data_IF_252400592435
#
_entry.id   IF_252400592435
#
_cell.length_a   1.000
_cell.length_b   1.000
_cell.length_c   1.000
_cell.angle_alpha   90.00
_cell.angle_beta   90.00
_cell.angle_gamma   90.00
#
_symmetry.space_group_name_H-M   'P 1'
#
loop_
_entity.id
_entity.type
_entity.pdbx_description
1 polymer ?
#
# COMPACT_ATOMS: atom_id res chain seq x y z
N UNK A 1 2.33 61.96 -16.34
CA UNK A 1 3.40 61.14 -15.28
C UNK A 1 2.43 60.83 -13.94
N UNK A 2 2.71 59.91 -13.86
CA UNK A 2 2.81 59.59 -12.02
C UNK A 2 3.33 57.79 -12.09
N UNK A 3 4.70 57.02 -11.89
CA UNK A 3 4.48 55.92 -11.63
C UNK A 3 4.30 55.26 -10.10
N UNK A 4 4.06 54.17 -9.84
CA UNK A 4 4.00 53.19 -8.80
C UNK A 4 2.64 52.83 -8.84
N UNK A 5 1.92 51.45 -7.87
CA UNK A 5 3.09 50.55 -7.38
C UNK A 5 2.96 49.02 -8.17
N UNK A 6 3.79 48.52 -8.96
CA UNK A 6 4.55 47.09 -8.84
C UNK A 6 4.68 46.44 -7.84
N UNK A 7 4.46 45.08 -7.44
CA UNK A 7 4.71 44.46 -5.98
C UNK A 7 3.63 44.47 -5.01
N UNK A 8 2.34 44.26 -4.97
CA UNK A 8 1.88 43.71 -4.25
C UNK A 8 1.41 41.70 -4.54
N UNK A 9 1.55 41.14 -3.96
CA UNK A 9 1.39 39.68 -3.48
C UNK A 9 1.19 38.57 -4.11
N UNK A 10 1.99 38.45 -4.92
CA UNK A 10 2.34 36.72 -5.02
C UNK A 10 2.17 35.83 -3.95
N UNK A 11 2.55 36.51 -2.86
CA UNK A 11 2.17 35.90 -1.68
C UNK A 11 0.70 35.17 -1.03
N UNK A 12 -0.17 35.65 -1.61
CA UNK A 12 -1.91 35.24 -1.44
C UNK A 12 -2.12 33.83 -2.02
N UNK A 13 -1.62 33.28 -2.84
CA UNK A 13 -1.98 32.18 -3.66
C UNK A 13 -0.84 31.17 -3.07
N UNK A 14 0.04 30.99 -2.45
CA UNK A 14 0.62 29.63 -1.87
C UNK A 14 0.26 29.82 -0.40
N UNK A 15 -0.46 30.54 0.11
CA UNK A 15 -1.40 30.61 1.48
C UNK A 15 -2.52 29.36 1.58
N UNK A 16 -3.06 28.76 0.35
CA UNK A 16 -4.13 28.42 0.20
C UNK A 16 -3.78 27.00 -0.04
N UNK A 17 -2.36 26.92 -0.73
CA UNK A 17 -2.37 25.38 -1.48
C UNK A 17 -1.20 24.70 0.28
N UNK A 18 -0.91 25.38 1.16
CA UNK A 18 -0.23 24.71 2.60
C UNK A 18 -1.51 23.85 3.50
N UNK A 19 -2.94 23.75 3.36
CA UNK A 19 -3.72 22.92 4.19
C UNK A 19 -4.10 21.84 2.96
N UNK A 20 -3.32 21.12 2.43
CA UNK A 20 -3.35 19.73 2.18
C UNK A 20 -3.96 19.08 3.54
N UNK A 21 -4.97 18.35 3.70
CA UNK A 21 -6.11 18.09 4.05
C UNK A 21 -5.18 17.10 5.34
N UNK A 22 -5.50 17.33 6.34
CA UNK A 22 -4.74 15.66 7.04
C UNK A 22 -5.68 14.71 6.86
N UNK A 23 -6.56 14.46 5.89
CA UNK A 23 -7.26 13.32 5.77
C UNK A 23 -6.61 12.22 4.74
N UNK A 24 -5.07 12.64 4.02
CA UNK A 24 -4.77 11.88 3.13
C UNK A 24 -3.37 11.34 3.52
N UNK A 25 -3.00 10.16 2.90
CA UNK A 25 -1.56 9.60 3.11
C UNK A 25 -0.68 10.65 2.28
N UNK A 26 0.53 10.68 3.41
CA UNK A 26 1.47 11.37 2.46
C UNK A 26 3.05 10.76 3.42
N UNK A 27 4.12 11.39 2.59
CA UNK A 27 5.56 11.48 3.16
C UNK A 27 5.90 11.96 4.07
N UNK A 28 6.42 11.04 5.30
CA UNK A 28 6.64 11.80 6.29
C UNK A 28 8.44 11.59 7.05
N UNK A 29 8.07 11.77 8.02
CA UNK A 29 9.84 11.84 8.93
C UNK A 29 9.32 11.95 10.21
N UNK A 30 10.48 11.16 10.96
CA UNK A 30 10.58 11.48 12.51
C UNK A 30 10.92 13.40 13.10
N UNK A 31 9.61 13.72 13.64
CA UNK A 31 10.01 15.29 14.19
C UNK A 31 11.18 15.22 15.46
N UNK A 32 11.94 15.77 15.35
CA UNK A 32 13.16 15.58 16.39
C UNK A 32 14.31 14.81 15.75
N UNK A 33 15.49 14.74 16.91
CA UNK A 33 16.95 14.41 16.44
C UNK A 33 16.63 12.78 17.47
N UNK A 34 15.60 11.88 17.65
CA UNK A 34 15.58 10.89 18.64
C UNK A 34 15.21 9.95 17.73
N UNK A 35 16.19 8.89 17.46
CA UNK A 35 15.24 7.51 16.65
C UNK A 35 14.37 7.21 17.14
N UNK A 36 13.03 6.42 16.81
CA UNK A 36 12.11 5.84 17.01
C UNK A 36 11.80 3.97 17.09
N UNK A 37 11.58 3.15 18.08
CA UNK A 37 11.58 1.89 17.96
C UNK A 37 10.10 2.18 17.64
N UNK A 38 9.89 1.57 16.06
CA UNK A 38 9.23 1.22 15.75
C UNK A 38 8.53 -0.52 16.00
N UNK A 39 7.57 -0.69 16.56
CA UNK A 39 6.95 -2.29 16.58
C UNK A 39 5.48 -2.44 15.31
N UNK A 40 6.24 -2.92 14.36
CA UNK A 40 5.52 -3.60 13.08
C UNK A 40 5.45 -4.70 12.75
N UNK A 41 4.99 -5.36 11.49
CA UNK A 41 4.85 -6.29 11.32
C UNK A 41 5.08 -6.46 9.23
N UNK A 42 5.10 -7.25 9.03
CA UNK A 42 5.11 -7.62 7.21
C UNK A 42 3.90 -8.00 7.13
N UNK A 43 2.55 -7.61 5.88
CA UNK A 43 1.71 -8.34 5.47
C UNK A 43 2.43 -9.86 4.85
N UNK A 44 1.36 -10.63 5.05
CA UNK A 44 1.64 -12.49 5.05
C UNK A 44 3.15 -12.31 5.95
N UNK A 45 3.15 -12.13 6.71
CA UNK A 45 3.97 -12.88 8.28
C UNK A 45 2.98 -13.53 9.12
N UNK A 46 3.29 -14.47 10.19
CA UNK A 46 2.82 -15.10 10.95
C UNK A 46 2.40 -14.11 11.76
N UNK A 47 1.79 -12.73 11.87
CA UNK A 47 2.07 -11.50 12.93
C UNK A 47 2.81 -11.65 13.66
N UNK A 48 4.38 -12.34 13.53
CA UNK A 48 5.37 -11.79 14.61
C UNK A 48 5.65 -10.77 14.23
N UNK A 49 5.65 -10.01 15.58
CA UNK A 49 6.10 -8.91 15.90
C UNK A 49 7.83 -8.51 15.48
N UNK A 50 8.07 -6.95 15.05
CA UNK A 50 9.15 -6.82 14.25
C UNK A 50 9.49 -5.53 15.05
N UNK A 51 10.84 -5.45 15.77
CA UNK A 51 11.01 -4.40 16.23
C UNK A 51 12.09 -3.56 15.24
N UNK A 52 11.91 -2.62 14.59
CA UNK A 52 13.16 -1.81 14.17
C UNK A 52 13.38 -0.01 14.06
N UNK A 53 14.07 0.61 13.85
CA UNK A 53 14.87 1.42 14.28
C UNK A 53 14.63 2.81 13.14
N UNK A 54 13.74 3.18 13.12
CA UNK A 54 13.23 4.87 12.54
C UNK A 54 14.36 5.79 13.11
N UNK A 55 15.44 6.34 12.05
CA UNK A 55 16.09 7.17 12.05
C UNK A 55 15.45 9.03 11.83
N UNK A 56 15.97 9.51 12.76
CA UNK A 56 15.61 10.77 12.01
C UNK A 56 16.13 11.07 10.54
N UNK A 57 14.93 11.74 9.62
CA UNK A 57 15.43 12.35 8.39
C UNK A 57 14.96 10.78 7.44
N UNK A 58 14.77 9.84 7.88
CA UNK A 58 14.01 8.58 7.50
C UNK A 58 12.93 8.76 7.17
N UNK A 59 12.37 8.95 5.60
CA UNK A 59 11.42 8.66 4.95
C UNK A 59 10.46 7.80 4.98
N UNK A 60 9.02 7.82 5.46
CA UNK A 60 8.27 6.83 5.51
C UNK A 60 6.85 7.49 4.86
N UNK A 61 5.91 6.68 4.72
CA UNK A 61 4.71 7.13 4.36
C UNK A 61 3.67 6.95 5.64
N UNK A 62 3.07 8.19 5.82
CA UNK A 62 2.22 8.16 6.99
C UNK A 62 0.86 8.24 6.65
N UNK A 63 -0.53 7.46 6.76
CA UNK A 63 -1.64 7.58 6.85
C UNK A 63 -2.53 8.07 7.99
N UNK A 64 -3.40 8.48 8.16
CA UNK A 64 -3.91 9.25 9.32
C UNK A 64 -4.92 8.00 9.72
N UNK A 65 -5.28 8.05 10.93
CA UNK A 65 -6.66 6.83 11.35
C UNK A 65 -7.59 7.21 11.04
N UNK A 66 -8.36 6.14 10.69
CA UNK A 66 -9.82 5.65 10.15
C UNK A 66 -10.49 6.95 11.20
N UNK A 67 -9.99 6.32 12.48
CA UNK A 67 -10.64 7.42 13.92
C UNK A 67 -10.12 8.64 14.10
N UNK A 68 -10.64 9.63 13.75
CA UNK A 68 -9.69 11.22 14.56
C UNK A 68 -9.44 10.93 15.97
N UNK A 69 -9.54 9.94 17.04
CA UNK A 69 -10.25 10.03 18.29
C UNK A 69 -8.00 9.31 18.50
N UNK A 70 -8.15 8.39 17.37
CA UNK A 70 -6.69 7.13 17.35
C UNK A 70 -5.54 8.74 17.62
N UNK A 71 -4.65 8.86 18.21
CA UNK A 71 -3.38 9.79 18.23
C UNK A 71 -2.39 8.98 17.15
N UNK A 72 -2.19 7.72 17.31
CA UNK A 72 -1.42 7.23 16.59
C UNK A 72 -1.68 6.94 15.10
N UNK A 73 -0.57 7.38 14.25
CA UNK A 73 -0.72 7.52 12.35
C UNK A 73 -0.15 5.90 11.86
N UNK A 74 -0.88 5.29 10.91
CA UNK A 74 0.07 4.38 10.45
C UNK A 74 1.04 4.64 9.78
N UNK A 75 2.04 3.90 9.96
CA UNK A 75 3.53 4.53 9.22
C UNK A 75 4.20 3.27 8.27
N UNK A 76 4.20 3.23 7.01
CA UNK A 76 5.08 2.31 6.04
C UNK A 76 6.28 2.62 5.82
N UNK A 77 7.07 1.47 6.11
CA UNK A 77 8.70 2.05 5.94
C UNK A 77 9.08 1.32 4.38
N UNK A 78 9.78 2.04 3.77
CA UNK A 78 10.16 1.97 2.66
C UNK A 78 10.26 0.35 2.60
N UNK A 79 10.75 -0.46 3.44
CA UNK A 79 10.71 -2.19 3.53
C UNK A 79 9.56 -2.93 3.96
N UNK A 80 8.31 -1.96 3.50
CA UNK A 80 6.95 -2.88 3.89
C UNK A 80 6.88 -3.46 5.11
N UNK A 81 7.81 -2.59 5.87
CA UNK A 81 7.10 -2.84 7.38
C UNK A 81 6.24 -1.68 7.77
N UNK A 82 4.97 -2.35 8.01
CA UNK A 82 3.87 -1.45 8.86
C UNK A 82 3.88 -1.48 10.21
N UNK A 83 3.63 -0.18 10.69
CA UNK A 83 3.59 0.01 11.75
C UNK A 83 2.62 1.34 12.53
N UNK A 84 2.75 1.58 13.57
CA UNK A 84 1.74 3.40 13.97
C UNK A 84 2.73 3.39 14.99
N UNK A 85 3.00 5.31 14.74
CA UNK A 85 3.78 6.30 15.27
C UNK A 85 2.53 7.19 15.89
N UNK A 86 3.18 7.40 16.96
CA UNK A 86 2.06 8.53 17.18
C UNK A 86 2.37 10.64 16.55
N UNK A 87 1.53 10.62 16.57
CA UNK A 87 1.24 12.00 15.40
C UNK A 87 2.09 13.24 15.91
N UNK A 88 2.23 13.24 17.37
CA UNK A 88 3.47 14.42 17.50
C UNK A 88 4.71 13.85 17.16
N UNK A 89 4.93 12.46 17.15
CA UNK A 89 6.14 12.41 16.56
C UNK A 89 6.45 12.45 15.03
N UNK A 90 5.28 13.00 14.29
CA UNK A 90 5.52 12.52 12.87
C UNK A 90 5.89 14.29 12.36
N UNK A 91 6.47 14.34 11.44
CA UNK A 91 6.76 16.09 10.58
C UNK A 91 6.20 15.50 9.42
N UNK A 92 5.27 15.93 8.71
CA UNK A 92 4.36 15.22 7.38
C UNK A 92 4.94 15.97 6.17
N UNK A 93 5.19 15.72 5.52
CA UNK A 93 5.98 16.32 4.21
C UNK A 93 4.71 16.00 3.12
N UNK A 94 3.45 16.67 2.82
CA UNK A 94 2.58 16.52 2.38
C UNK A 94 2.85 16.77 0.59
N UNK A 95 3.93 17.61 -0.27
CA UNK A 95 4.28 18.00 -1.37
C UNK A 95 5.33 16.93 -1.98
N UNK A 96 6.13 16.04 -1.04
CA UNK A 96 6.74 15.05 -1.54
C UNK A 96 5.96 13.93 -2.06
N UNK A 97 6.51 13.58 -3.38
CA UNK A 97 5.67 12.26 -3.99
C UNK A 97 5.78 10.78 -2.94
N UNK A 98 4.49 10.18 -2.77
CA UNK A 98 4.63 9.04 -2.29
C UNK A 98 5.86 7.82 -2.99
N UNK A 99 6.77 7.43 -1.92
CA UNK A 99 7.66 6.52 -2.21
C UNK A 99 7.14 5.04 -2.31
N UNK A 100 7.78 4.18 -3.56
CA UNK A 100 7.91 2.79 -4.01
C UNK A 100 7.59 1.66 -2.54
N UNK A 101 6.96 1.53 -2.26
CA UNK A 101 6.98 0.42 -1.00
C UNK A 101 7.95 -0.76 -1.25
N UNK A 102 8.32 -1.40 -0.69
CA UNK A 102 9.35 -2.69 -1.22
C UNK A 102 8.86 -3.96 -0.28
N UNK A 103 7.72 -4.87 -0.58
CA UNK A 103 7.35 -5.98 0.06
C UNK A 103 7.85 -7.22 -0.21
N UNK A 104 9.29 -7.05 -0.68
CA UNK A 104 10.16 -8.38 -1.01
C UNK A 104 10.50 -9.39 0.46
N UNK A 105 9.90 -8.52 2.01
CA UNK A 105 10.35 -9.50 2.68
C UNK A 105 8.91 -10.62 2.69
N UNK A 106 7.67 -9.68 2.44
CA UNK A 106 6.60 -10.68 2.45
C UNK A 106 7.07 -12.30 1.62
N UNK A 107 7.32 -12.06 0.52
CA UNK A 107 8.03 -13.13 -0.26
C UNK A 107 8.20 -13.88 0.56
N UNK A 108 9.52 -13.59 1.20
CA UNK A 108 9.96 -14.51 2.07
C UNK A 108 9.44 -15.51 3.06
N UNK A 109 8.40 -14.50 3.88
CA UNK A 109 7.78 -14.83 4.58
C UNK A 109 6.59 -15.61 3.85
N UNK A 110 6.42 -15.50 2.48
CA UNK A 110 5.35 -16.27 2.31
C UNK A 110 5.90 -18.09 2.05
N UNK A 111 7.38 -18.23 1.89
CA UNK A 111 8.40 -19.27 1.97
C UNK A 111 8.38 -19.80 3.00
N UNK A 112 8.38 -19.35 4.32
CA UNK A 112 8.59 -20.14 5.44
C UNK A 112 6.77 -20.56 6.22
N UNK A 113 5.79 -19.69 5.51
CA UNK A 113 4.43 -19.96 5.67
C UNK A 113 4.02 -21.43 5.00
N UNK A 114 4.86 -21.60 3.95
CA UNK A 114 4.40 -22.48 3.04
C UNK A 114 5.06 -24.18 3.33
N UNK A 115 5.87 -23.75 4.32
CA UNK A 115 6.66 -25.04 5.05
C UNK A 115 5.24 -25.57 6.31
N UNK A 116 4.54 -24.53 6.87
CA UNK A 116 3.79 -25.10 8.15
C UNK A 116 3.12 -25.25 7.72
N UNK A 117 1.83 -26.05 8.92
CA UNK A 117 0.75 -26.76 8.84
C UNK A 117 -0.62 -25.54 9.08
N UNK A 118 -1.40 -25.16 7.54
CA UNK A 118 -2.43 -24.35 7.90
C UNK A 118 -3.39 -24.73 8.91
N UNK A 119 -3.60 -24.05 9.70
CA UNK A 119 -4.88 -23.88 11.32
C UNK A 119 -5.81 -23.15 10.95
N UNK A 120 -6.73 -22.84 11.32
CA UNK A 120 -7.90 -21.85 11.40
C UNK A 120 -7.66 -20.70 12.15
N UNK A 121 -6.44 -20.49 12.91
CA UNK A 121 -5.91 -19.07 12.59
C UNK A 121 -5.00 -18.54 12.17
N UNK A 122 -4.85 -18.84 10.63
CA UNK A 122 -4.47 -18.42 9.45
C UNK A 122 -5.59 -18.46 8.53
N UNK A 123 -6.69 -17.53 9.26
CA UNK A 123 -7.78 -17.75 8.51
C UNK A 123 -7.74 -17.58 6.65
N UNK A 124 -6.99 -16.79 6.37
CA UNK A 124 -6.90 -16.44 4.47
C UNK A 124 -6.31 -17.80 4.38
N UNK A 125 -5.15 -18.03 4.59
CA UNK A 125 -4.91 -20.15 3.82
C UNK A 125 -5.43 -20.62 4.47
N UNK A 126 -6.47 -20.89 5.59
CA UNK A 126 -7.49 -21.67 6.00
C UNK A 126 -9.15 -21.46 4.92
N UNK A 127 -8.87 -20.77 4.70
CA UNK A 127 -10.72 -20.52 3.80
C UNK A 127 -9.95 -21.18 2.46
N UNK A 128 -8.82 -20.48 1.56
CA UNK A 128 -8.28 -20.87 0.31
C UNK A 128 -8.17 -22.52 0.73
N UNK A 129 -7.70 -22.91 1.61
CA UNK A 129 -7.49 -24.54 1.86
C UNK A 129 -9.02 -25.21 1.34
N UNK A 130 -10.28 -24.82 2.54
CA UNK A 130 -11.50 -25.11 1.98
C UNK A 130 -11.91 -24.99 0.75
N UNK A 131 -11.24 -24.01 -0.72
CA UNK A 131 -11.90 -24.27 -1.58
C UNK A 131 -10.86 -24.45 -2.51
N UNK A 132 -9.80 -25.45 -1.94
CA UNK A 132 -8.79 -26.48 -2.12
C UNK A 132 -7.73 -25.52 -3.04
N UNK A 133 -7.55 -24.35 -2.56
CA UNK A 133 -6.14 -23.27 -3.29
C UNK A 133 -5.09 -23.54 -1.85
N UNK A 134 -4.00 -24.10 -2.39
CA UNK A 134 -2.66 -23.96 -1.70
C UNK A 134 -2.36 -22.33 -2.01
N UNK A 135 -2.49 -21.99 -0.77
CA UNK A 135 -2.38 -20.31 -0.22
C UNK A 135 -1.08 -19.39 -0.76
N UNK A 136 0.14 -19.98 -0.07
CA UNK A 136 0.83 -19.79 0.02
C UNK A 136 1.92 -19.77 -1.35
N UNK A 137 1.57 -21.01 -1.51
CA UNK A 137 2.17 -21.70 -2.95
C UNK A 137 1.71 -20.96 -4.43
N UNK A 138 0.61 -20.61 -4.32
CA UNK A 138 -0.05 -19.41 -5.16
C UNK A 138 0.48 -18.34 -5.25
N UNK A 139 0.93 -17.80 -3.91
CA UNK A 139 1.31 -16.36 -3.77
C UNK A 139 2.59 -16.14 -4.14
N UNK A 140 3.43 -17.71 -4.03
CA UNK A 140 5.07 -17.55 -3.85
C UNK A 140 5.05 -17.32 -5.85
N UNK A 141 4.10 -18.69 -6.49
CA UNK A 141 3.98 -18.41 -7.78
C UNK A 141 3.51 -17.15 -8.80
N UNK A 142 2.60 -16.58 -7.93
CA UNK A 142 2.19 -15.44 -8.21
C UNK A 142 3.08 -14.38 -8.32
N UNK A 143 3.50 -14.33 -7.36
CA UNK A 143 5.06 -13.67 -7.10
C UNK A 143 6.58 -13.60 -7.72
N UNK A 144 6.63 -14.53 -8.82
CA UNK A 144 7.24 -15.26 -10.44
C UNK A 144 6.61 -14.73 -11.45
N UNK A 145 5.60 -13.73 -11.31
CA UNK A 145 4.77 -13.72 -12.84
C UNK A 145 4.22 -14.58 -13.41
N UNK A 146 3.44 -16.01 -12.66
CA UNK A 146 2.79 -17.19 -13.15
C UNK A 146 1.58 -16.38 -13.67
N UNK A 147 0.93 -16.19 -14.49
CA UNK A 147 -0.42 -15.46 -14.65
C UNK A 147 -1.74 -16.72 -13.97
N UNK A 148 -1.67 -17.60 -14.73
CA UNK A 148 -2.22 -18.91 -13.67
C UNK A 148 -2.78 -19.11 -12.42
N UNK A 149 -1.16 -18.49 -11.35
CA UNK A 149 -0.97 -18.47 -10.27
C UNK A 149 -1.82 -17.47 -9.82
N UNK A 150 -2.11 -15.93 -10.38
CA UNK A 150 -2.55 -14.45 -10.44
C UNK A 150 -3.62 -14.25 -10.61
N UNK A 151 -4.25 -15.08 -11.84
CA UNK A 151 -5.53 -15.24 -11.68
C UNK A 151 -6.28 -16.48 -10.94
N UNK A 152 -5.47 -17.11 -9.94
CA UNK A 152 -6.18 -18.44 -9.00
C UNK A 152 -5.60 -17.57 -7.72
N UNK A 153 -5.07 -16.18 -7.40
CA UNK A 153 -5.27 -15.69 -6.27
C UNK A 153 -6.38 -14.58 -6.33
N UNK A 154 -6.66 -14.19 -7.28
CA UNK A 154 -7.70 -12.70 -7.72
C UNK A 154 -8.75 -14.02 -7.74
N UNK A 155 -8.86 -14.98 -7.94
CA UNK A 155 -10.48 -15.21 -7.06
C UNK A 155 -10.76 -15.98 -5.87
N UNK A 156 -10.02 -15.69 -4.92
CA UNK A 156 -10.24 -15.90 -3.58
C UNK A 156 -11.07 -14.74 -2.97
N UNK A 157 -10.86 -13.78 -4.12
CA UNK A 157 -12.07 -12.40 -3.11
C UNK A 157 -13.33 -12.36 -3.60
N UNK A 158 -14.13 -13.97 -3.87
CA UNK A 158 -15.03 -14.14 -4.28
C UNK A 158 -15.68 -14.66 -3.18
N UNK A 159 -14.60 -14.90 -2.32
CA UNK A 159 -15.56 -15.64 -0.46
C UNK A 159 -14.51 -15.65 0.54
N UNK A 160 -13.69 -14.87 0.16
CA UNK A 160 -12.52 -14.31 1.59
C UNK A 160 -13.86 -13.00 1.93
N UNK A 161 -14.06 -13.36 3.48
CA UNK A 161 -14.96 -12.94 4.20
C UNK A 161 -14.10 -12.58 5.85
N UNK A 162 -14.49 -11.66 6.87
CA UNK A 162 -14.06 -11.29 7.87
C UNK A 162 -12.23 -10.94 7.53
N UNK A 163 -11.79 -11.22 8.82
CA UNK A 163 -9.98 -11.52 8.87
C UNK A 163 -9.49 -12.26 8.29
N UNK A 164 -10.35 -13.17 7.31
CA UNK A 164 -9.59 -13.86 5.88
C UNK A 164 -9.48 -12.60 4.80
N UNK A 165 -10.54 -12.13 4.58
CA UNK A 165 -11.34 -10.91 3.59
C UNK A 165 -9.80 -9.62 3.65
N UNK A 166 -9.81 -9.47 5.35
CA UNK A 166 -8.30 -8.39 5.43
C UNK A 166 -7.00 -8.63 5.25
N UNK A 167 -6.95 -10.18 5.51
CA UNK A 167 -5.49 -10.71 5.39
C UNK A 167 -5.20 -10.86 4.11
N UNK A 168 -6.74 -11.70 2.98
CA UNK A 168 -6.45 -11.54 1.78
C UNK A 168 -5.71 -10.10 1.08
N UNK A 169 -6.46 -9.19 1.08
CA UNK A 169 -6.15 -7.46 0.84
C UNK A 169 -5.16 -6.94 1.21
N UNK A 170 -4.85 -7.24 2.35
CA UNK A 170 -3.12 -7.08 2.89
C UNK A 170 -2.16 -7.78 1.56
N UNK A 171 -2.50 -8.71 1.65
CA UNK A 171 -1.34 -9.77 0.93
C UNK A 171 -1.93 -9.34 -0.85
N UNK A 172 -2.88 -9.03 -1.02
CA UNK A 172 -3.15 -8.41 -2.61
C UNK A 172 -1.72 -7.11 -2.64
N UNK A 173 -2.14 -6.56 -1.60
CA UNK A 173 -1.34 -5.18 -1.84
C UNK A 173 0.62 -5.91 -2.42
N UNK A 174 0.79 -6.07 -1.08
CA UNK A 174 2.20 -6.82 -0.90
C UNK A 174 2.51 -7.76 -2.70
N UNK A 175 1.69 -8.64 -2.92
CA UNK A 175 1.44 -9.44 -3.99
C UNK A 175 1.93 -8.40 -5.36
N UNK A 176 1.07 -7.94 -5.19
CA UNK A 176 0.96 -6.38 -6.05
C UNK A 176 2.68 -5.83 -6.56
N UNK A 177 2.88 -5.67 -5.08
CA UNK A 177 4.01 -4.64 -5.55
C UNK A 177 5.40 -5.83 -5.52
N UNK A 178 5.42 -6.77 -5.03
CA UNK A 178 6.66 -7.84 -5.34
C UNK A 178 6.04 -8.35 -6.85
N UNK A 179 5.32 -8.80 -7.27
CA UNK A 179 5.30 -8.95 -8.84
C UNK A 179 5.85 -8.16 -9.91
N UNK A 180 5.61 -6.76 -9.40
CA UNK A 180 6.20 -5.47 -9.88
C UNK A 180 5.40 -5.24 -11.30
N UNK A 181 5.33 -3.97 -11.69
CA UNK A 181 5.00 -3.30 -12.83
C UNK A 181 4.62 -3.89 -14.54
N UNK A 182 5.54 -4.84 -14.77
CA UNK A 182 6.05 -5.44 -15.95
C UNK A 182 4.99 -6.92 -15.67
N UNK A 183 5.10 -7.75 -15.06
CA UNK A 183 4.62 -9.07 -14.58
C UNK A 183 2.70 -8.77 -14.92
N UNK A 184 2.14 -7.78 -13.47
CA UNK A 184 1.08 -7.23 -13.47
C UNK A 184 0.28 -6.64 -14.73
N UNK A 185 1.00 -5.76 -15.52
CA UNK A 185 0.78 -5.40 -17.09
C UNK A 185 0.71 -6.35 -18.25
N UNK A 186 1.54 -7.65 -17.93
CA UNK A 186 1.36 -8.43 -18.80
C UNK A 186 0.27 -9.33 -18.26
N UNK A 187 0.05 -9.58 -17.01
CA UNK A 187 -1.45 -10.42 -16.81
C UNK A 187 -3.02 -9.43 -16.98
N UNK A 188 -2.76 -7.95 -16.59
CA UNK A 188 -3.80 -7.02 -17.47
C UNK A 188 -4.13 -7.56 -18.49
N UNK A 189 -2.97 -6.99 -19.69
CA UNK A 189 -3.21 -7.45 -21.25
C UNK A 189 -3.51 -9.11 -21.54
N UNK A 190 -3.80 -10.01 -20.85
CA UNK A 190 -4.30 -11.35 -21.09
C UNK A 190 -5.46 -11.27 -20.28
N UNK A 191 -6.27 -10.41 -20.06
CA UNK A 191 -6.98 -10.60 -18.92
C UNK A 191 -8.32 -9.80 -19.85
N UNK A 192 -9.81 -9.94 -19.71
CA UNK A 192 -10.84 -9.45 -20.58
C UNK A 192 -10.56 -7.88 -20.28
N UNK A 193 -11.79 -7.32 -21.34
CA UNK A 193 -11.94 -5.94 -20.63
C UNK A 193 -12.43 -5.54 -19.48
N UNK A 194 -13.83 -6.31 -19.41
CA UNK A 194 -14.64 -6.60 -18.02
C UNK A 194 -13.45 -6.36 -16.66
N UNK A 195 -12.48 -7.56 -16.75
CA UNK A 195 -11.67 -7.73 -15.56
C UNK A 195 -10.65 -6.52 -15.70
N UNK A 196 -10.11 -6.05 -16.57
CA UNK A 196 -9.62 -4.90 -17.01
C UNK A 196 -10.41 -3.14 -15.88
N UNK A 197 -11.80 -3.17 -16.27
CA UNK A 197 -12.41 -2.21 -15.93
C UNK A 197 -12.43 -2.90 -13.86
N UNK A 198 -12.55 -3.84 -13.29
CA UNK A 198 -12.81 -4.06 -12.05
C UNK A 198 -11.62 -3.49 -11.54
N UNK A 199 -10.20 -3.77 -12.03
CA UNK A 199 -8.98 -3.24 -11.75
C UNK A 199 -9.14 -1.60 -11.66
N UNK A 200 -9.34 -0.89 -12.89
CA UNK A 200 -9.69 0.38 -12.74
C UNK A 200 -10.58 1.24 -11.99
N UNK A 201 -11.79 0.54 -11.55
CA UNK A 201 -12.16 0.57 -10.50
C UNK A 201 -11.64 0.77 -9.29
N UNK A 202 -11.21 -0.19 -8.65
CA UNK A 202 -10.42 -0.61 -7.72
C UNK A 202 -9.33 0.11 -7.25
N UNK A 203 -8.47 0.92 -8.35
CA UNK A 203 -7.18 1.81 -8.71
C UNK A 203 -7.81 3.24 -8.91
N UNK A 204 -9.19 3.19 -8.71
CA UNK A 204 -9.45 4.91 -8.95
C UNK A 204 -10.79 5.08 -7.88
N UNK A 205 -10.98 4.05 -6.65
CA UNK A 205 -11.68 4.77 -5.74
C UNK A 205 -10.61 4.54 -4.54
N UNK A 206 -11.07 5.98 -4.14
CA UNK A 206 -10.78 6.63 -3.22
C UNK A 206 -11.10 6.19 -1.31
N UNK A 207 -10.05 5.41 -0.71
CA UNK A 207 -10.83 5.23 0.82
C UNK A 207 -11.94 3.97 0.54
N UNK A 208 -11.16 2.98 0.17
CA UNK A 208 -12.26 1.38 0.04
C UNK A 208 -12.07 0.91 1.39
N UNK A 209 -10.85 1.10 1.74
CA UNK A 209 -10.48 0.14 2.68
C UNK A 209 -9.69 1.34 3.78
N UNK A 210 -10.21 1.33 4.89
CA UNK A 210 -9.22 1.95 6.00
C UNK A 210 -8.40 1.18 6.59
N UNK A 211 -7.44 0.22 5.80
CA UNK A 211 -6.61 -0.22 5.87
C UNK A 211 -5.84 -0.39 4.65
N UNK A 212 -5.83 0.21 3.85
CA UNK A 212 -5.37 0.93 2.89
C UNK A 212 -3.85 1.07 3.14
N UNK A 213 -2.60 0.88 2.76
CA UNK A 213 -1.31 1.64 2.31
C UNK A 213 -0.79 2.77 1.63
N UNK A 214 -2.15 2.98 0.65
CA UNK A 214 -1.98 3.85 -0.93
C UNK A 214 -4.01 3.98 -0.41
N UNK A 215 -4.75 5.76 0.47
CA UNK A 215 -5.49 5.64 -0.04
C UNK A 215 -6.00 6.74 -1.00
N UNK A 216 -5.15 6.80 -1.79
CA UNK A 216 -5.20 6.81 -2.98
C UNK A 216 -4.74 6.85 -4.45
N UNK A 217 -4.90 5.37 -4.60
CA UNK A 217 -4.31 5.00 -6.02
C UNK A 217 -3.50 5.18 -7.11
N UNK A 218 -4.54 6.14 -7.18
CA UNK A 218 -4.67 6.47 -8.71
C UNK A 218 -3.02 7.29 -9.19
N UNK A 219 -2.52 7.94 -8.44
CA UNK A 219 -1.30 8.71 -8.45
C UNK A 219 -0.05 7.95 -7.91
N UNK A 220 -0.22 7.07 -6.90
CA UNK A 220 0.70 6.24 -6.78
C UNK A 220 1.10 5.11 -8.15
N UNK A 221 -0.32 4.39 -8.57
CA UNK A 221 -0.13 3.48 -9.49
C UNK A 221 0.88 4.44 -11.22
N UNK A 222 0.26 5.63 -11.09
CA UNK A 222 0.86 6.69 -12.21
C UNK A 222 2.66 6.68 -12.40
N UNK A 223 2.85 6.91 -10.99
CA UNK A 223 4.62 7.23 -10.56
C UNK A 223 4.87 5.79 -10.77
N UNK A 224 4.85 4.92 -9.93
CA UNK A 224 5.45 3.59 -9.62
C UNK A 224 5.22 2.44 -10.37
N UNK A 225 4.17 2.09 -11.36
CA UNK A 225 3.89 1.43 -12.11
C UNK A 225 3.17 1.60 -13.73
N UNK A 226 4.03 2.73 -14.36
CA UNK A 226 3.51 2.99 -15.05
C UNK A 226 2.68 2.31 -16.12
N UNK A 227 3.56 0.72 -16.51
CA UNK A 227 2.84 -0.15 -17.74
C UNK A 227 1.80 -0.71 -17.14
N UNK A 228 1.56 -0.42 -16.09
CA UNK A 228 -0.25 -0.88 -14.97
C UNK A 228 -0.89 0.37 -15.73
N UNK A 229 -0.42 1.32 -15.61
CA UNK A 229 -1.64 2.81 -15.33
C UNK A 229 -1.53 2.77 -16.89
N UNK A 230 -0.77 2.62 -17.86
CA UNK A 230 -0.99 2.95 -19.29
C UNK A 230 -2.39 2.20 -19.88
N UNK A 231 -2.20 0.61 -19.26
CA UNK A 231 -3.20 -0.55 -19.69
C UNK A 231 -4.24 0.04 -19.14
N UNK A 232 -4.48 0.86 -18.22
CA UNK A 232 -6.01 0.88 -17.45
C UNK A 232 -6.29 2.10 -17.50
N UNK A 233 -5.96 3.81 -17.94
CA UNK A 233 -5.99 5.00 -17.68
C UNK A 233 -5.47 5.56 -19.12
N UNK A 234 -4.39 4.86 -19.64
CA UNK A 234 -3.75 5.31 -20.69
C UNK A 234 -4.67 5.14 -22.34
N UNK A 235 -5.51 6.24 -22.36
CA UNK A 235 -6.09 6.50 -23.64
C UNK A 235 -6.87 7.63 -23.45
N UNK A 236 -6.01 8.54 -22.47
CA UNK A 236 -6.61 10.17 -22.21
C UNK A 236 -5.35 10.97 -23.03
#
# INVERSE_FOLDING_TARGET
MKAGYLLASIAALALFHSAANASEECMATINGLNAVTLVGFFPGGDGSEIRTTVKPGERFIAAPPYDTSEQAWRVYLKSGIEGRIHRDRLRLLPDEPLMKLNYSASKREWRKAKSKQVTENDEAAWQAKQHGVNYYDTLIRASEGDLKAIARFNSLAEFMDGAAGESYHEEWWALFHVMGDENFARYLKSRSAKTREGYKDTFSTVGIEGFDPIWNPKPYIRQNFPKTYKILFGGE
#
